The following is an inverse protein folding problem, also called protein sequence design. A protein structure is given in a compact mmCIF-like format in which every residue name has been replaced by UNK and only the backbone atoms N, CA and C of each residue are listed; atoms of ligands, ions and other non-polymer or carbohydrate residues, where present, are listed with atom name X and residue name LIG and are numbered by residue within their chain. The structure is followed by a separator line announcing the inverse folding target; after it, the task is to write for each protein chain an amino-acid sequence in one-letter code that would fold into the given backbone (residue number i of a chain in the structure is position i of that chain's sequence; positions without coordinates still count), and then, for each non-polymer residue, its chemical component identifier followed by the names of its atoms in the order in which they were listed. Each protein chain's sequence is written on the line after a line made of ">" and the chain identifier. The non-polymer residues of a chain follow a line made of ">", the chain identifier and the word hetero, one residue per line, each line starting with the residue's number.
data_IF_318794598147
#
_entry.id   IF_318794598147
#
_cell.length_a   1.000
_cell.length_b   1.000
_cell.length_c   1.000
_cell.angle_alpha   90.00
_cell.angle_beta   90.00
_cell.angle_gamma   90.00
#
_symmetry.space_group_name_H-M   'P 1'
#
loop_
_entity.id
_entity.type
_entity.pdbx_description
1 polymer ?
#
# COMPACT_ATOMS: atom_id res chain seq x y z
N UNK A 1 49.82 13.25 76.90
CA UNK A 1 49.02 12.62 76.78
C UNK A 1 47.87 12.99 75.57
N UNK A 2 47.93 11.63 74.31
CA UNK A 2 46.97 11.72 72.82
C UNK A 2 46.47 12.94 72.02
N UNK A 3 46.95 13.14 71.26
CA UNK A 3 45.77 12.98 69.99
C UNK A 3 44.38 13.54 69.75
N UNK A 4 44.36 14.54 68.93
CA UNK A 4 43.27 14.68 68.52
C UNK A 4 43.39 15.40 66.93
N UNK A 5 43.40 14.48 65.96
CA UNK A 5 43.45 14.87 64.64
C UNK A 5 41.95 15.31 64.19
N UNK A 6 41.88 16.55 63.57
CA UNK A 6 40.67 17.00 63.14
C UNK A 6 40.74 16.73 61.32
N UNK A 7 39.84 16.15 61.21
CA UNK A 7 39.67 15.42 59.83
C UNK A 7 38.75 16.72 59.23
N UNK A 8 38.89 17.65 58.32
CA UNK A 8 37.25 18.39 57.73
C UNK A 8 36.96 17.12 56.95
N UNK A 9 35.36 16.83 57.37
CA UNK A 9 34.59 16.27 56.54
C UNK A 9 34.19 16.79 55.48
N UNK A 10 34.24 16.36 54.09
CA UNK A 10 33.79 17.69 53.22
C UNK A 10 32.44 16.46 52.90
N UNK A 11 30.94 17.52 53.25
CA UNK A 11 30.27 16.72 53.31
C UNK A 11 29.45 17.53 52.22
N UNK A 12 29.88 16.98 50.92
CA UNK A 12 28.90 17.29 49.27
C UNK A 12 27.53 16.31 49.42
N UNK A 13 26.65 17.58 49.89
CA UNK A 13 25.47 17.14 49.92
C UNK A 13 24.77 17.17 48.11
N UNK A 14 24.86 15.64 48.04
CA UNK A 14 24.19 15.51 46.66
C UNK A 14 22.61 15.40 46.54
N UNK A 15 21.90 16.47 47.38
CA UNK A 15 20.59 16.65 47.34
C UNK A 15 20.33 16.04 45.67
N UNK A 16 19.78 14.61 45.50
CA UNK A 16 19.59 13.87 45.10
C UNK A 16 17.76 13.82 45.07
N UNK A 17 17.35 15.26 44.12
CA UNK A 17 15.86 15.67 44.00
C UNK A 17 15.17 14.88 43.83
N UNK A 18 14.90 13.71 44.45
CA UNK A 18 13.79 12.84 43.80
C UNK A 18 12.43 13.30 43.86
N UNK A 19 12.43 13.92 42.03
CA UNK A 19 10.90 14.51 42.42
C UNK A 19 9.60 13.63 42.67
N UNK A 20 8.49 14.30 43.43
CA UNK A 20 7.84 13.38 43.80
C UNK A 20 6.69 12.66 42.94
N UNK A 21 7.17 10.73 42.94
CA UNK A 21 6.53 10.09 42.25
C UNK A 21 4.79 10.11 42.83
N UNK A 22 3.93 9.80 42.18
CA UNK A 22 2.74 9.82 42.57
C UNK A 22 2.03 9.02 41.43
N UNK A 23 1.41 7.77 41.86
CA UNK A 23 0.39 7.05 41.24
C UNK A 23 -0.70 6.95 41.39
N UNK A 24 -1.53 7.45 40.12
CA UNK A 24 -2.97 8.10 39.88
C UNK A 24 -3.89 7.13 38.85
N UNK A 25 -5.03 6.92 39.48
CA UNK A 25 -6.23 6.58 38.67
C UNK A 25 -7.26 7.43 38.17
N UNK A 26 -7.62 7.69 37.10
CA UNK A 26 -8.46 8.91 36.09
C UNK A 26 -8.02 10.29 36.45
N UNK A 27 -7.25 10.73 36.69
CA UNK A 27 -6.49 12.20 36.90
C UNK A 27 -6.64 12.94 35.93
N UNK A 28 -7.66 13.92 36.31
CA UNK A 28 -7.67 15.13 34.78
C UNK A 28 -6.18 15.48 34.80
N UNK A 29 -5.58 15.27 33.61
CA UNK A 29 -4.99 16.28 32.91
C UNK A 29 -4.91 16.51 31.28
N UNK A 30 -3.84 17.71 30.84
CA UNK A 30 -3.90 17.85 29.58
C UNK A 30 -2.51 17.38 28.96
N UNK A 31 -2.76 16.22 28.07
CA UNK A 31 -1.59 16.20 27.29
C UNK A 31 -1.96 16.33 25.70
N UNK A 32 -0.50 16.45 24.98
CA UNK A 32 -0.59 16.97 23.59
C UNK A 32 -0.40 15.70 22.56
N UNK A 33 -1.43 15.55 21.69
CA UNK A 33 -1.91 14.05 20.92
C UNK A 33 -1.79 15.03 19.56
N UNK A 34 -1.02 14.38 18.18
CA UNK A 34 -1.12 15.02 17.17
C UNK A 34 -1.57 16.29 17.06
N UNK A 35 -0.80 16.95 17.69
CA UNK A 35 -0.43 18.19 18.01
C UNK A 35 -1.21 19.15 18.23
N UNK A 36 -2.07 18.33 19.09
CA UNK A 36 -3.31 19.30 20.14
C UNK A 36 -3.37 19.34 21.87
N UNK A 37 -3.86 20.07 22.32
CA UNK A 37 -3.65 19.76 23.56
C UNK A 37 -4.72 19.27 24.29
N UNK A 38 -5.20 18.19 24.73
CA UNK A 38 -6.54 17.06 25.09
C UNK A 38 -6.32 17.13 26.66
N UNK A 39 -7.88 17.84 26.87
CA UNK A 39 -7.82 17.63 28.95
C UNK A 39 -8.46 15.57 28.72
N UNK A 40 -8.10 15.14 29.68
CA UNK A 40 -8.71 14.11 29.50
C UNK A 40 -7.71 12.99 30.85
N UNK A 41 -8.55 11.86 30.84
CA UNK A 41 -8.18 11.04 32.27
C UNK A 41 -6.98 10.02 32.20
N UNK A 42 -5.61 10.36 33.01
CA UNK A 42 -5.15 9.62 33.03
C UNK A 42 -4.89 8.68 33.85
N UNK A 43 -4.50 7.62 33.63
CA UNK A 43 -3.79 6.11 34.65
C UNK A 43 -2.35 6.08 34.62
N UNK A 44 -1.85 5.76 35.75
CA UNK A 44 -0.11 5.85 35.60
C UNK A 44 0.18 6.62 36.72
N UNK A 45 1.78 6.71 36.52
CA UNK A 45 2.90 7.62 37.39
C UNK A 45 2.90 8.78 36.62
N UNK A 46 3.10 9.79 38.26
CA UNK A 46 3.74 10.83 37.74
C UNK A 46 4.77 11.72 38.08
N UNK A 47 5.49 11.90 37.48
CA UNK A 47 7.10 12.89 38.42
C UNK A 47 6.17 14.30 37.93
N UNK A 48 7.03 14.73 39.02
CA UNK A 48 6.28 16.89 38.91
C UNK A 48 5.19 16.90 38.40
N UNK A 49 4.21 16.09 38.93
CA UNK A 49 2.81 16.28 37.83
C UNK A 49 2.71 16.17 36.60
N UNK A 50 3.53 15.75 36.15
CA UNK A 50 3.52 15.24 34.39
C UNK A 50 4.01 13.74 34.11
N UNK A 51 2.77 13.05 33.45
CA UNK A 51 3.15 11.75 33.00
C UNK A 51 4.30 11.09 32.94
N UNK A 52 4.66 9.94 33.28
CA UNK A 52 6.44 9.83 33.34
C UNK A 52 5.98 7.73 33.37
N UNK A 53 6.69 7.49 32.49
CA UNK A 53 6.67 5.51 32.41
C UNK A 53 5.58 5.26 31.78
N UNK A 54 5.37 3.76 31.93
CA UNK A 54 4.04 3.54 31.37
C UNK A 54 2.49 4.18 32.36
N UNK A 55 1.13 4.17 31.11
CA UNK A 55 0.58 4.79 31.57
C UNK A 55 -0.75 4.61 30.54
N UNK A 56 -1.92 4.81 30.66
CA UNK A 56 -3.14 5.56 29.65
C UNK A 56 -3.55 6.73 29.83
N UNK A 57 -4.17 7.07 28.56
CA UNK A 57 -4.94 8.66 28.40
C UNK A 57 -6.09 8.22 27.78
N UNK A 58 -6.96 9.12 28.71
CA UNK A 58 -8.01 8.98 27.91
C UNK A 58 -9.39 10.50 27.95
N UNK A 59 -9.02 10.26 26.20
CA UNK A 59 -10.17 11.96 25.70
C UNK A 59 -11.04 11.56 25.47
N UNK A 60 -12.10 12.27 25.50
CA UNK A 60 -13.82 12.33 24.92
C UNK A 60 -13.91 13.33 24.92
N UNK A 61 -14.93 14.37 24.01
CA UNK A 61 -15.55 15.23 23.92
C UNK A 61 -16.76 15.11 22.53
N UNK A 62 -17.67 14.94 23.16
CA UNK A 62 -19.18 14.26 22.13
C UNK A 62 -18.42 12.94 21.22
N UNK A 63 -18.11 12.98 20.06
CA UNK A 63 -18.28 12.23 19.09
C UNK A 63 -16.68 11.86 19.07
N UNK A 64 -15.90 13.04 19.22
CA UNK A 64 -14.66 12.82 19.09
C UNK A 64 -13.69 12.16 20.66
N UNK A 65 -12.71 10.93 19.95
CA UNK A 65 -12.39 10.74 21.17
C UNK A 65 -10.95 10.24 20.72
N UNK A 66 -9.82 9.88 22.02
CA UNK A 66 -8.64 9.46 21.90
C UNK A 66 -8.23 8.55 23.25
N UNK A 67 -7.62 7.38 22.59
CA UNK A 67 -7.72 6.57 23.52
C UNK A 67 -6.08 6.19 23.06
N UNK A 68 -5.27 6.04 24.45
CA UNK A 68 -3.54 5.56 24.28
C UNK A 68 -3.22 4.98 25.47
N UNK A 69 -2.10 3.96 25.01
CA UNK A 69 -1.63 2.94 26.08
C UNK A 69 -0.45 2.78 25.53
N UNK A 70 0.82 3.26 26.33
CA UNK A 70 2.24 3.47 26.21
C UNK A 70 3.01 4.31 27.00
N UNK A 71 4.33 4.24 26.68
CA UNK A 71 5.41 5.07 27.90
C UNK A 71 4.94 6.40 28.03
N UNK A 72 5.40 7.53 28.50
CA UNK A 72 5.22 8.86 28.47
C UNK A 72 6.89 9.45 29.09
N UNK A 73 7.04 11.00 28.84
CA UNK A 73 8.36 11.25 28.97
C UNK A 73 7.86 12.36 29.86
N UNK A 74 8.15 13.02 30.70
CA UNK A 74 7.68 14.01 31.16
C UNK A 74 6.50 14.68 30.38
N UNK A 75 5.41 14.06 30.24
CA UNK A 75 4.15 14.33 30.03
C UNK A 75 4.02 14.58 28.77
N UNK A 76 4.90 14.26 27.81
CA UNK A 76 4.25 13.69 26.44
C UNK A 76 4.40 12.17 26.05
N UNK A 77 3.61 11.73 25.27
CA UNK A 77 3.76 9.92 24.59
C UNK A 77 4.78 10.56 24.47
N UNK A 78 5.90 9.15 24.81
CA UNK A 78 7.44 8.74 23.94
C UNK A 78 7.29 7.05 23.51
N UNK A 79 8.18 6.80 22.73
CA UNK A 79 8.45 5.65 22.65
C UNK A 79 7.20 4.63 22.21
N UNK A 80 6.94 3.42 22.19
CA UNK A 80 6.04 2.84 21.56
C UNK A 80 4.77 2.73 22.53
N UNK A 81 3.63 2.83 22.13
CA UNK A 81 2.23 2.46 22.06
C UNK A 81 1.23 2.35 21.78
N UNK A 82 0.31 1.97 21.84
CA UNK A 82 -0.96 1.79 21.18
C UNK A 82 -2.14 2.75 20.85
N UNK A 83 -2.24 2.91 19.68
CA UNK A 83 -3.54 4.27 19.77
C UNK A 83 -4.66 4.26 19.23
N UNK A 84 -5.91 4.44 19.89
CA UNK A 84 -7.10 4.30 18.98
C UNK A 84 -7.86 5.61 19.11
N UNK A 85 -8.04 6.56 18.23
CA UNK A 85 -8.82 7.90 17.97
C UNK A 85 -9.20 8.28 16.41
N UNK A 86 -10.54 9.21 16.72
CA UNK A 86 -11.33 9.35 15.61
C UNK A 86 -10.43 10.82 15.43
N UNK A 87 -9.01 11.54 15.77
CA UNK A 87 -8.94 12.74 15.78
C UNK A 87 -8.26 12.88 14.42
N UNK A 88 -7.39 12.00 13.55
CA UNK A 88 -6.20 12.01 13.07
C UNK A 88 -7.14 12.52 12.07
N UNK A 89 -6.37 13.17 10.92
CA UNK A 89 -5.82 13.60 9.39
C UNK A 89 -5.04 12.71 8.69
N UNK A 90 -5.16 12.02 7.51
CA UNK A 90 -4.56 10.93 6.56
C UNK A 90 -4.77 11.52 5.34
N UNK A 91 -3.91 11.76 4.90
CA UNK A 91 -3.30 11.95 3.07
C UNK A 91 -3.26 10.83 2.71
N UNK A 92 -3.98 10.42 1.93
CA UNK A 92 -4.50 9.00 0.54
C UNK A 92 -4.23 10.13 -0.58
N UNK A 93 -2.63 10.04 -1.40
CA UNK A 93 -2.88 10.27 -2.68
C UNK A 93 -2.65 12.30 -2.59
N UNK A 94 -3.70 12.85 -3.25
CA UNK A 94 -3.79 13.71 -2.67
C UNK A 94 -5.08 14.73 -1.88
N UNK A 95 -5.65 13.98 -1.70
CA UNK A 95 -6.67 13.78 -0.18
C UNK A 95 -6.86 13.64 0.57
N UNK A 96 -6.98 14.89 1.17
CA UNK A 96 -7.01 14.68 3.08
C UNK A 96 -8.52 13.75 3.27
N UNK A 97 -8.52 12.75 4.29
CA UNK A 97 -9.29 12.22 5.20
C UNK A 97 -9.46 12.17 6.38
N UNK A 98 -10.72 12.12 7.01
CA UNK A 98 -10.59 11.97 8.64
C UNK A 98 -11.18 10.74 9.04
N UNK A 99 -10.72 10.23 9.69
CA UNK A 99 -11.79 8.85 10.12
C UNK A 99 -10.80 8.16 11.24
N UNK A 100 -10.96 6.77 11.41
CA UNK A 100 -10.78 5.93 12.92
C UNK A 100 -9.22 4.90 12.77
N UNK A 101 -8.35 5.81 13.18
CA UNK A 101 -6.99 5.24 13.20
C UNK A 101 -7.07 4.03 15.11
N UNK A 102 -6.52 2.77 14.49
CA UNK A 102 -6.33 1.84 16.14
C UNK A 102 -4.53 1.17 15.05
N UNK A 103 -3.99 0.89 16.09
CA UNK A 103 -2.33 0.50 15.98
C UNK A 103 -1.76 0.93 16.46
N UNK A 104 -0.41 0.56 16.69
CA UNK A 104 1.09 0.64 17.38
C UNK A 104 1.44 2.45 16.68
N UNK A 105 2.04 2.96 17.69
CA UNK A 105 2.31 4.29 17.77
C UNK A 105 3.83 4.73 18.44
N UNK A 106 4.41 5.07 18.07
CA UNK A 106 6.03 6.20 18.38
C UNK A 106 5.88 7.64 18.71
N UNK A 107 6.14 8.21 19.75
CA UNK A 107 5.81 9.16 20.46
C UNK A 107 4.54 9.91 20.05
N UNK A 108 3.63 9.13 20.44
CA UNK A 108 2.28 9.38 19.68
C UNK A 108 1.97 10.12 18.95
N UNK A 109 2.68 9.76 17.52
CA UNK A 109 2.50 9.31 16.25
C UNK A 109 2.06 8.40 15.67
N UNK A 110 1.36 8.12 14.70
CA UNK A 110 0.76 6.87 13.65
C UNK A 110 2.11 6.46 13.30
N UNK A 111 2.57 4.73 14.24
CA UNK A 111 4.20 4.36 13.60
C UNK A 111 3.86 2.83 13.61
N UNK A 112 4.43 2.16 12.60
CA UNK A 112 4.30 0.91 12.59
C UNK A 112 3.32 -0.06 12.42
N UNK A 113 2.66 -1.00 13.09
CA UNK A 113 1.45 -1.93 12.19
C UNK A 113 0.10 -0.87 12.89
N UNK A 114 -0.81 -0.42 11.53
CA UNK A 114 -1.83 -0.39 11.86
C UNK A 114 -3.04 -0.30 10.81
N UNK A 115 -4.20 0.27 11.33
CA UNK A 115 -5.44 0.15 10.36
C UNK A 115 -6.26 1.36 10.98
N UNK A 116 -6.31 2.41 9.65
CA UNK A 116 -7.07 3.52 9.78
C UNK A 116 -8.44 3.24 8.89
N UNK A 117 -9.54 3.64 9.32
CA UNK A 117 -10.75 3.72 8.50
C UNK A 117 -10.96 5.24 8.20
N UNK A 118 -11.27 5.66 6.77
CA UNK A 118 -11.51 7.07 6.38
C UNK A 118 -12.85 6.75 6.68
N UNK A 119 -13.51 8.14 7.11
CA UNK A 119 -14.88 8.23 6.84
C UNK A 119 -15.55 9.12 6.50
N UNK A 120 -14.36 10.39 5.66
CA UNK A 120 -14.43 11.62 5.04
C UNK A 120 -13.57 11.38 4.43
N UNK A 121 -13.84 12.36 2.90
CA UNK A 121 -15.49 12.60 2.31
C UNK A 121 -16.02 11.21 2.03
N UNK A 122 -17.28 11.38 1.90
CA UNK A 122 -18.30 9.82 1.86
C UNK A 122 -18.15 9.10 0.59
N UNK A 123 -17.40 9.50 -0.24
CA UNK A 123 -17.32 9.27 -1.57
C UNK A 123 -15.88 8.42 -1.83
N UNK A 124 -15.13 8.71 -0.43
CA UNK A 124 -13.24 7.91 -0.30
C UNK A 124 -13.45 7.17 0.75
N UNK A 125 -14.78 7.05 1.28
CA UNK A 125 -14.64 5.58 2.34
C UNK A 125 -13.78 4.86 2.20
N UNK A 126 -12.77 4.18 2.36
CA UNK A 126 -12.25 3.25 2.59
C UNK A 126 -11.53 2.69 3.66
N UNK A 127 -10.65 1.58 4.19
CA UNK A 127 -9.95 1.06 5.21
C UNK A 127 -8.47 0.82 4.51
N UNK A 128 -7.49 1.41 5.35
CA UNK A 128 -6.13 1.17 5.20
C UNK A 128 -5.49 0.29 5.92
N UNK A 129 -4.96 -0.85 5.45
CA UNK A 129 -4.37 -2.06 6.90
C UNK A 129 -2.72 -1.98 6.28
N UNK A 130 -1.74 -1.65 7.42
CA UNK A 130 -0.44 -1.88 7.08
C UNK A 130 0.11 -0.81 7.90
N UNK A 131 1.68 -0.75 7.28
CA UNK A 131 2.60 0.04 7.79
C UNK A 131 2.58 1.65 7.84
N UNK A 132 2.82 2.51 9.02
CA UNK A 132 3.05 3.72 9.15
C UNK A 132 4.12 4.34 9.66
N UNK A 133 4.37 5.33 9.28
CA UNK A 133 5.74 5.79 9.27
C UNK A 133 5.59 7.92 9.59
N UNK A 134 5.09 8.10 10.94
CA UNK A 134 4.96 9.74 11.43
C UNK A 134 4.11 10.19 10.74
N UNK A 135 3.08 9.22 11.21
CA UNK A 135 1.41 9.59 10.44
C UNK A 135 1.06 9.29 9.21
N UNK A 136 2.05 8.70 8.22
CA UNK A 136 1.87 8.42 6.88
C UNK A 136 2.03 6.67 6.84
N UNK A 137 1.48 6.57 5.90
CA UNK A 137 1.37 5.30 5.08
C UNK A 137 2.75 4.80 4.66
N UNK A 138 3.02 3.72 4.83
CA UNK A 138 4.77 3.56 4.86
C UNK A 138 5.61 2.24 4.40
N UNK A 139 5.71 1.86 3.66
CA UNK A 139 6.01 0.57 3.54
C UNK A 139 4.80 -0.67 2.54
N UNK A 140 4.57 -1.40 3.21
CA UNK A 140 4.08 -2.85 3.23
C UNK A 140 2.18 -2.33 3.44
N UNK A 141 1.15 -2.51 2.56
CA UNK A 141 -0.26 -2.35 3.12
C UNK A 141 -1.78 -2.56 2.04
N UNK A 142 -2.31 -2.39 2.49
CA UNK A 142 -3.27 -2.47 1.50
C UNK A 142 -4.36 -1.56 1.84
N UNK A 143 -5.01 -0.85 0.33
CA UNK A 143 -6.26 0.30 1.14
C UNK A 143 -7.33 -0.51 0.34
N UNK A 144 -8.42 -0.43 0.79
CA UNK A 144 -9.91 -0.99 0.32
C UNK A 144 -10.91 -0.03 0.27
N UNK A 145 -11.34 0.61 -0.95
CA UNK A 145 -12.54 1.03 -1.04
C UNK A 145 -13.92 0.32 -0.77
N UNK A 146 -14.84 1.09 -0.08
CA UNK A 146 -16.11 0.81 0.18
C UNK A 146 -16.87 0.75 -0.89
N UNK A 147 -16.69 1.52 -2.10
CA UNK A 147 -17.14 1.51 -3.34
C UNK A 147 -16.10 1.34 -4.61
N UNK A 148 -16.53 0.15 -4.54
CA UNK A 148 -15.92 -1.14 -5.54
C UNK A 148 -15.27 -0.96 -7.46
N UNK A 149 -15.69 0.75 -7.05
CA UNK A 149 -15.95 1.11 -8.38
C UNK A 149 -14.04 1.47 -8.59
N UNK A 150 -13.59 1.49 -7.25
CA UNK A 150 -12.23 2.14 -7.18
C UNK A 150 -11.74 0.62 -7.15
N UNK A 151 -9.80 0.79 -7.64
CA UNK A 151 -9.32 -0.26 -7.36
C UNK A 151 -8.47 -0.82 -6.11
N UNK A 152 -8.27 -2.04 -5.90
CA UNK A 152 -8.05 -2.25 -4.49
C UNK A 152 -6.33 -1.67 -4.63
N UNK A 153 -5.52 -0.82 -3.59
CA UNK A 153 -4.02 -0.77 -3.65
C UNK A 153 -3.61 -1.58 -2.74
N UNK A 154 -2.54 -2.67 -3.38
CA UNK A 154 -2.10 -3.53 -2.60
C UNK A 154 -0.46 -3.52 -2.77
N UNK A 155 0.34 -3.06 -1.91
CA UNK A 155 1.61 -3.04 -2.07
C UNK A 155 2.48 -1.83 -1.39
N UNK A 156 3.36 -0.91 -1.96
CA UNK A 156 4.30 -0.43 -1.14
C UNK A 156 3.65 0.89 -1.62
N UNK A 157 3.57 1.48 -0.34
CA UNK A 157 3.31 2.83 -0.26
C UNK A 157 4.28 3.67 0.85
N UNK A 158 4.74 4.94 -0.34
CA UNK A 158 5.07 5.73 0.56
C UNK A 158 4.53 7.28 0.76
N UNK A 159 5.48 7.27 1.65
CA UNK A 159 4.75 9.21 2.07
C UNK A 159 3.18 9.40 1.69
N UNK A 160 2.80 8.21 2.26
CA UNK A 160 1.01 8.07 2.03
C UNK A 160 0.65 8.04 0.98
N UNK A 161 1.34 7.62 0.02
CA UNK A 161 1.30 7.34 -1.58
C UNK A 161 0.92 6.28 -2.13
N UNK A 162 0.28 5.72 -2.46
CA UNK A 162 0.60 3.98 -3.53
C UNK A 162 1.76 4.45 -4.61
N UNK A 163 3.01 3.51 -4.51
CA UNK A 163 3.65 3.63 -4.96
C UNK A 163 4.02 2.12 -5.66
N UNK A 164 3.55 1.38 -6.06
CA UNK A 164 3.77 0.07 -6.57
C UNK A 164 5.05 -0.34 -7.19
N UNK A 165 5.53 -1.31 -7.09
CA UNK A 165 6.63 -2.04 -8.38
C UNK A 165 5.68 -2.49 -9.20
N UNK A 166 6.09 -2.84 -10.54
CA UNK A 166 4.98 -3.66 -11.44
C UNK A 166 4.44 -4.83 -11.13
N UNK A 167 4.88 -6.03 -10.95
CA UNK A 167 3.66 -6.54 -10.12
C UNK A 167 2.92 -6.34 -9.24
N UNK A 168 3.00 -5.37 -8.16
CA UNK A 168 1.60 -4.46 -7.20
C UNK A 168 0.97 -3.87 -8.56
N UNK A 169 1.67 -3.32 -9.23
CA UNK A 169 0.77 -2.38 -10.42
C UNK A 169 -0.44 -3.74 -10.90
N UNK A 170 0.44 -4.66 -11.92
CA UNK A 170 -0.47 -5.78 -12.00
C UNK A 170 -1.99 -6.48 -11.20
N UNK A 171 -1.46 -6.26 -10.04
CA UNK A 171 -2.18 -7.36 -9.16
C UNK A 171 -3.31 -5.80 -9.25
N UNK A 172 -2.96 -4.62 -8.70
CA UNK A 172 -3.98 -3.20 -8.48
C UNK A 172 -4.86 -3.33 -9.84
N UNK A 173 -4.00 -3.31 -10.93
CA UNK A 173 -5.63 -3.58 -12.49
C UNK A 173 -6.14 -4.82 -12.50
N UNK A 174 -5.83 -5.69 -11.65
CA UNK A 174 -6.45 -7.17 -11.72
C UNK A 174 -7.76 -7.33 -10.76
N UNK A 175 -7.88 -6.37 -9.46
CA UNK A 175 -8.82 -6.05 -8.81
C UNK A 175 -10.10 -4.97 -9.20
N UNK A 176 -9.86 -4.76 -10.51
CA UNK A 176 -10.91 -4.21 -11.44
C UNK A 176 -12.22 -5.11 -11.09
N UNK A 177 -13.41 -4.72 -10.95
CA UNK A 177 -14.88 -5.59 -10.93
C UNK A 177 -15.15 -6.22 -12.43
N UNK A 178 -14.89 -4.96 -13.36
CA UNK A 178 -15.31 -4.97 -14.44
C UNK A 178 -14.77 -6.11 -15.49
N UNK A 179 -13.39 -5.79 -14.98
CA UNK A 179 -12.34 -7.40 -16.00
C UNK A 179 -11.22 -7.85 -14.74
N UNK A 180 -11.73 -8.79 -13.69
CA UNK A 180 -11.20 -8.81 -12.96
C UNK A 180 -9.97 -9.96 -13.08
N UNK A 181 -8.73 -10.16 -12.28
CA UNK A 181 -7.73 -11.18 -12.60
C UNK A 181 -7.05 -11.44 -11.83
N UNK A 182 -6.32 -12.36 -11.94
CA UNK A 182 -5.30 -12.55 -10.68
C UNK A 182 -3.79 -13.21 -11.49
N UNK A 183 -3.08 -12.50 -10.72
CA UNK A 183 -1.54 -12.95 -11.44
C UNK A 183 -0.91 -14.21 -11.12
N UNK A 184 -0.78 -15.23 -12.25
CA UNK A 184 -0.68 -16.80 -11.73
C UNK A 184 1.09 -16.12 -10.79
N UNK A 185 1.19 -17.51 -9.90
CA UNK A 185 2.16 -17.93 -9.17
C UNK A 185 3.52 -17.59 -10.60
N UNK A 186 3.68 -18.31 -11.15
CA UNK A 186 4.62 -18.10 -12.28
C UNK A 186 5.07 -16.71 -12.71
N UNK A 187 3.91 -16.41 -13.04
CA UNK A 187 3.81 -15.13 -13.69
C UNK A 187 4.13 -13.97 -12.47
N UNK A 188 4.38 -13.74 -11.54
CA UNK A 188 4.39 -13.43 -10.14
C UNK A 188 5.56 -13.55 -9.95
N UNK A 189 6.43 -14.38 -10.19
CA UNK A 189 7.76 -14.86 -10.07
C UNK A 189 8.66 -14.46 -11.14
N UNK A 190 8.13 -14.34 -12.56
CA UNK A 190 8.94 -13.75 -13.51
C UNK A 190 9.00 -12.58 -13.24
N UNK A 191 7.69 -11.57 -13.16
CA UNK A 191 7.65 -10.45 -13.25
C UNK A 191 8.65 -9.36 -12.07
N UNK A 192 8.74 -10.09 -11.02
CA UNK A 192 9.34 -9.96 -9.46
C UNK A 192 11.31 -9.74 -10.01
N UNK A 193 11.47 -10.28 -10.88
CA UNK A 193 12.79 -10.63 -11.23
C UNK A 193 12.86 -10.18 -13.08
N UNK A 194 12.41 -9.82 -13.54
CA UNK A 194 12.42 -9.67 -14.64
C UNK A 194 11.57 -8.17 -15.27
N UNK A 195 11.52 -7.02 -13.93
CA UNK A 195 10.88 -5.82 -14.72
C UNK A 195 11.44 -5.02 -15.30
N UNK A 196 12.74 -5.00 -15.98
CA UNK A 196 13.30 -4.48 -16.53
C UNK A 196 12.94 -5.11 -18.42
N UNK A 197 12.08 -6.05 -18.22
CA UNK A 197 12.12 -6.15 -19.58
C UNK A 197 10.51 -5.80 -20.21
N UNK A 198 9.67 -4.80 -19.59
CA UNK A 198 8.35 -4.33 -18.94
C UNK A 198 8.09 -3.13 -19.27
N UNK A 199 8.90 -2.37 -20.51
CA UNK A 199 9.10 -2.97 -21.49
C UNK A 199 10.38 -3.30 -21.90
N UNK A 200 10.55 -4.35 -23.12
CA UNK A 200 11.73 -4.50 -23.40
C UNK A 200 11.99 -3.47 -24.27
N UNK A 201 13.68 -3.07 -24.26
CA UNK A 201 13.88 -2.24 -25.51
C UNK A 201 14.27 -2.79 -26.94
N UNK A 202 13.98 -4.35 -27.01
CA UNK A 202 13.90 -4.85 -28.65
C UNK A 202 14.25 -6.44 -27.84
N UNK A 203 13.34 -7.27 -29.15
CA UNK A 203 13.10 -8.58 -29.21
C UNK A 203 14.34 -9.15 -28.99
N UNK A 204 15.46 -8.73 -29.28
CA UNK A 204 17.03 -9.42 -29.05
C UNK A 204 17.16 -9.59 -27.42
N UNK A 205 16.97 -8.53 -26.51
CA UNK A 205 16.47 -8.49 -24.56
C UNK A 205 16.00 -9.90 -24.56
N UNK A 206 14.50 -10.15 -24.85
CA UNK A 206 13.72 -11.44 -24.52
C UNK A 206 13.84 -12.29 -24.94
N UNK A 207 14.83 -12.34 -26.17
CA UNK A 207 15.62 -14.11 -27.01
C UNK A 207 15.10 -15.13 -25.83
N UNK A 208 16.16 -15.22 -24.80
CA UNK A 208 15.98 -16.33 -24.42
C UNK A 208 15.07 -16.21 -23.32
N UNK A 209 13.96 -15.17 -22.95
CA UNK A 209 13.18 -15.57 -21.75
C UNK A 209 11.85 -15.60 -22.35
N UNK A 210 11.55 -16.00 -23.88
CA UNK A 210 10.01 -16.73 -24.79
C UNK A 210 10.25 -17.80 -25.04
N UNK A 211 9.03 -18.43 -25.14
CA UNK A 211 9.19 -19.75 -25.96
C UNK A 211 7.49 -19.61 -26.66
N UNK A 212 8.43 -19.01 -28.08
CA UNK A 212 7.17 -19.18 -29.31
C UNK A 212 6.47 -20.10 -29.16
N UNK A 213 6.80 -21.71 -28.99
CA UNK A 213 6.23 -23.04 -29.21
C UNK A 213 5.20 -22.96 -28.31
N UNK A 214 4.86 -22.35 -27.27
CA UNK A 214 3.90 -22.12 -26.30
C UNK A 214 2.25 -21.61 -27.25
N UNK A 215 1.60 -21.96 -27.27
CA UNK A 215 0.07 -21.76 -28.09
C UNK A 215 -0.67 -21.25 -27.14
N UNK A 216 -1.76 -20.53 -27.39
CA UNK A 216 -2.76 -19.63 -26.35
C UNK A 216 -4.04 -21.24 -25.83
N UNK A 217 -3.87 -21.94 -26.82
CA UNK A 217 -4.57 -23.04 -26.83
C UNK A 217 -4.42 -23.89 -25.19
N UNK A 218 -3.53 -24.22 -25.28
CA UNK A 218 -2.47 -24.76 -23.99
C UNK A 218 -2.54 -24.06 -23.12
N UNK A 219 -2.06 -23.12 -22.88
CA UNK A 219 -2.31 -21.88 -21.83
C UNK A 219 -4.23 -22.08 -21.45
N UNK A 220 -4.93 -21.89 -21.89
CA UNK A 220 -6.47 -21.52 -21.97
C UNK A 220 -6.62 -22.92 -20.78
N UNK A 221 -5.70 -24.33 -21.24
CA UNK A 221 -6.11 -25.54 -20.76
C UNK A 221 -5.68 -25.72 -19.60
N UNK A 222 -4.14 -24.59 -19.62
CA UNK A 222 -3.64 -25.38 -18.26
C UNK A 222 -3.33 -24.22 -17.65
N UNK A 223 -3.73 -23.35 -17.46
CA UNK A 223 -3.23 -21.89 -17.05
C UNK A 223 -1.83 -21.83 -15.50
N UNK A 224 -2.10 -22.74 -14.92
CA UNK A 224 -0.81 -22.64 -13.73
C UNK A 224 0.14 -22.95 -14.19
N UNK A 225 0.47 -23.97 -15.50
CA UNK A 225 1.64 -24.12 -16.36
C UNK A 225 2.11 -23.18 -16.48
N UNK A 226 1.79 -21.92 -16.68
CA UNK A 226 2.39 -20.92 -17.94
C UNK A 226 2.52 -19.48 -17.13
N UNK A 227 3.09 -18.60 -17.18
CA UNK A 227 3.36 -17.20 -16.82
C UNK A 227 5.07 -17.52 -16.37
N UNK A 228 6.11 -18.72 -16.53
CA UNK A 228 6.76 -18.11 -16.45
C UNK A 228 8.31 -18.18 -17.86
N UNK A 229 7.67 -17.85 -19.14
CA UNK A 229 8.16 -17.65 -20.08
C UNK A 229 7.18 -16.81 -21.03
N UNK A 230 7.69 -15.82 -22.15
CA UNK A 230 7.33 -14.97 -22.77
C UNK A 230 6.68 -15.90 -24.03
N UNK A 231 5.37 -15.45 -23.83
CA UNK A 231 4.48 -16.16 -25.81
C UNK A 231 4.55 -15.40 -26.52
N UNK A 232 4.41 -15.68 -27.67
CA UNK A 232 3.78 -14.80 -29.29
C UNK A 232 2.74 -14.88 -29.23
N UNK A 233 1.93 -13.93 -28.79
CA UNK A 233 0.66 -13.37 -30.13
C UNK A 233 1.03 -13.28 -31.18
N UNK A 234 0.65 -13.82 -32.41
CA UNK A 234 0.86 -13.50 -33.38
C UNK A 234 -0.27 -13.04 -34.42
N UNK A 235 -0.11 -12.02 -34.77
CA UNK A 235 -1.00 -11.29 -36.07
C UNK A 235 -2.49 -11.05 -35.39
N UNK A 236 -2.58 -10.80 -34.17
CA UNK A 236 -3.56 -10.30 -33.48
C UNK A 236 -3.95 -8.75 -33.94
N UNK A 237 -5.61 -8.72 -34.23
CA UNK A 237 -5.91 -7.48 -34.61
C UNK A 237 -6.48 -6.40 -33.27
N UNK A 238 -6.13 -5.33 -33.34
CA UNK A 238 -6.11 -4.42 -32.02
C UNK A 238 -7.77 -3.96 -32.33
N UNK A 239 -8.34 -4.13 -31.26
CA UNK A 239 -9.88 -4.06 -31.11
C UNK A 239 -10.33 -2.34 -30.53
N UNK A 240 -9.37 -2.17 -29.60
CA UNK A 240 -9.57 -1.04 -28.89
C UNK A 240 -7.99 -0.85 -28.06
N UNK A 241 -8.29 0.28 -28.38
CA UNK A 241 -6.62 0.99 -28.00
C UNK A 241 -6.77 1.87 -26.88
N UNK A 242 -6.54 1.68 -25.50
CA UNK A 242 -6.26 3.22 -24.33
C UNK A 242 -4.43 3.51 -23.67
N UNK A 243 -4.48 4.92 -23.58
CA UNK A 243 -3.07 4.42 -22.46
C UNK A 243 -3.56 5.73 -21.73
N UNK A 244 -2.93 5.25 -20.69
CA UNK A 244 -3.26 6.34 -19.24
C UNK A 244 -1.98 6.44 -18.70
N UNK A 245 -1.63 7.24 -17.46
CA UNK A 245 -0.81 7.55 -16.68
C UNK A 245 -1.28 7.34 -15.33
N UNK A 246 -0.76 6.36 -14.62
CA UNK A 246 -0.81 6.00 -13.24
C UNK A 246 0.23 5.25 -12.07
N UNK A 247 0.63 5.93 -10.67
CA UNK A 247 1.32 5.49 -9.90
C UNK A 247 2.88 5.74 -10.61
N UNK A 248 3.15 6.68 -11.37
CA UNK A 248 4.55 6.79 -11.97
C UNK A 248 4.49 6.14 -13.44
N UNK A 249 3.46 5.35 -13.54
CA UNK A 249 3.62 4.37 -14.69
C UNK A 249 2.52 4.59 -15.95
N UNK A 250 3.30 4.57 -17.14
CA UNK A 250 2.58 5.05 -18.71
C UNK A 250 1.82 3.48 -19.06
N UNK A 251 0.50 3.58 -19.10
CA UNK A 251 0.17 1.97 -19.33
C UNK A 251 -0.69 2.06 -20.99
N UNK A 252 -0.09 1.06 -21.94
CA UNK A 252 -1.28 0.57 -22.72
C UNK A 252 -1.72 -0.35 -22.73
N UNK A 253 -3.27 -0.07 -22.75
CA UNK A 253 -3.96 -1.42 -22.59
C UNK A 253 -4.57 -1.26 -24.26
N UNK A 254 -4.95 -2.75 -24.80
CA UNK A 254 -4.84 -3.48 -25.96
C UNK A 254 -5.96 -4.50 -25.77
N UNK A 255 -7.26 -4.37 -26.17
CA UNK A 255 -8.25 -5.38 -26.52
C UNK A 255 -7.74 -5.85 -27.85
N UNK A 256 -7.18 -7.46 -27.79
CA UNK A 256 -6.79 -8.08 -29.11
C UNK A 256 -7.68 -9.40 -29.56
N UNK A 257 -8.16 -9.20 -30.79
CA UNK A 257 -8.72 -10.51 -31.25
C UNK A 257 -8.24 -11.37 -32.29
N UNK A 258 -7.87 -12.77 -32.15
CA UNK A 258 -7.83 -13.31 -33.70
C UNK A 258 -8.99 -13.98 -34.02
N UNK A 259 -9.73 -13.37 -35.04
CA UNK A 259 -10.98 -13.78 -35.49
C UNK A 259 -10.91 -15.25 -35.93
N UNK A 260 -9.70 -16.20 -36.20
CA UNK A 260 -9.27 -17.14 -37.25
C UNK A 260 -9.60 -18.41 -36.31
N UNK A 261 -9.40 -17.92 -35.22
CA UNK A 261 -8.55 -18.97 -33.57
C UNK A 261 -9.85 -18.77 -32.29
N UNK A 262 -10.90 -17.52 -32.86
CA UNK A 262 -11.64 -17.02 -31.96
C UNK A 262 -11.43 -16.86 -30.55
N UNK A 263 -9.93 -15.92 -30.54
CA UNK A 263 -9.42 -15.74 -28.83
C UNK A 263 -9.49 -14.27 -29.04
N UNK A 264 -9.50 -13.78 -27.93
CA UNK A 264 -9.49 -12.45 -27.14
C UNK A 264 -8.74 -12.38 -26.02
N UNK A 265 -7.95 -11.23 -26.21
CA UNK A 265 -7.02 -11.21 -25.32
C UNK A 265 -6.74 -9.28 -25.21
N UNK A 266 -6.32 -9.63 -23.46
CA UNK A 266 -6.14 -8.22 -22.86
C UNK A 266 -4.61 -8.38 -22.74
N UNK A 267 -4.00 -7.05 -23.39
CA UNK A 267 -2.89 -6.68 -23.26
C UNK A 267 -2.64 -5.74 -22.53
N UNK A 268 -1.68 -5.32 -20.74
CA UNK A 268 -1.49 -4.47 -20.22
C UNK A 268 0.11 -4.19 -20.60
N UNK A 269 0.12 -3.18 -21.77
CA UNK A 269 2.00 -3.20 -22.06
C UNK A 269 2.69 -1.33 -20.94
N UNK A 270 3.38 -1.66 -20.11
CA UNK A 270 3.66 -0.75 -19.06
C UNK A 270 4.72 -0.21 -19.83
N UNK A 271 4.14 1.47 -20.94
CA UNK A 271 4.60 2.38 -21.35
C UNK A 271 4.20 3.12 -23.11
N UNK A 272 4.51 3.41 -23.10
CA UNK A 272 3.11 4.27 -24.32
C UNK A 272 3.79 3.51 -25.87
N UNK A 273 2.96 3.26 -26.29
CA UNK A 273 2.72 2.69 -27.60
C UNK A 273 2.35 3.51 -29.06
N UNK A 274 3.31 4.54 -29.45
CA UNK A 274 2.86 5.43 -30.49
C UNK A 274 2.30 5.15 -31.83
N UNK A 275 2.98 3.88 -32.27
CA UNK A 275 3.15 3.51 -33.54
C UNK A 275 1.70 2.79 -33.71
N UNK A 276 1.04 2.34 -32.40
CA UNK A 276 0.03 1.25 -32.35
C UNK A 276 -0.79 1.75 -32.50
N UNK A 277 -2.25 1.40 -33.21
CA UNK A 277 -3.61 2.49 -33.02
C UNK A 277 -4.81 0.96 -33.80
N UNK A 278 -6.06 1.42 -33.20
CA UNK A 278 -6.99 0.30 -33.94
C UNK A 278 -7.05 0.24 -35.11
N UNK A 279 -7.17 -0.93 -35.32
CA UNK A 279 -7.26 -1.79 -36.63
C UNK A 279 -6.03 -1.97 -37.15
N UNK A 280 -4.90 -1.74 -35.98
CA UNK A 280 -4.01 -2.38 -36.64
C UNK A 280 -3.63 -4.28 -36.37
N UNK A 281 -2.76 -4.48 -36.92
CA UNK A 281 -2.51 -5.75 -36.82
C UNK A 281 -0.98 -5.86 -36.02
N UNK A 282 -0.96 -6.67 -34.87
CA UNK A 282 0.48 -6.51 -34.20
C UNK A 282 1.14 -7.98 -34.09
N UNK A 283 2.18 -8.10 -33.49
CA UNK A 283 2.97 -9.42 -32.76
C UNK A 283 3.16 -8.77 -31.51
N UNK A 284 2.24 -9.01 -30.42
CA UNK A 284 2.68 -9.43 -29.24
C UNK A 284 3.55 -10.45 -28.30
N UNK A 285 4.40 -9.79 -27.50
CA UNK A 285 5.63 -11.20 -26.82
C UNK A 285 5.40 -10.31 -25.15
N UNK A 286 4.39 -11.27 -24.50
CA UNK A 286 3.94 -11.08 -23.35
C UNK A 286 3.71 -12.58 -22.55
N UNK A 287 3.61 -11.94 -21.13
CA UNK A 287 3.70 -12.59 -19.98
C UNK A 287 2.41 -13.41 -20.23
N UNK A 288 1.99 -14.80 -19.69
CA UNK A 288 0.48 -14.57 -19.15
C UNK A 288 0.21 -14.72 -18.04
N UNK A 289 -0.51 -14.00 -17.76
CA UNK A 289 -0.77 -13.36 -15.88
C UNK A 289 -2.04 -14.15 -15.44
N UNK A 290 -3.20 -14.67 -16.38
CA UNK A 290 -4.52 -15.24 -15.97
C UNK A 290 -5.41 -15.21 -16.84
N UNK A 291 -6.28 -15.64 -16.60
CA UNK A 291 -8.06 -15.53 -16.81
C UNK A 291 -8.98 -13.79 -16.87
N UNK A 292 -9.58 -13.47 -17.39
CA UNK A 292 -10.69 -13.07 -17.13
C UNK A 292 -12.05 -13.02 -17.97
N UNK A 293 -13.10 -12.37 -17.69
CA UNK A 293 -14.14 -12.18 -18.81
C UNK A 293 -15.14 -10.88 -18.15
N UNK A 294 -15.28 -10.46 -19.52
CA UNK A 294 -16.03 -8.99 -19.43
C UNK A 294 -17.01 -8.87 -20.23
N UNK A 295 -18.34 -8.17 -19.59
CA UNK A 295 -19.80 -7.91 -20.70
C UNK A 295 -19.25 -6.63 -21.80
N UNK A 296 -19.81 -7.44 -22.75
CA UNK A 296 -19.53 -6.75 -24.16
C UNK A 296 -21.29 -6.06 -23.88
N UNK A 297 -21.10 -4.97 -25.21
CA UNK A 297 -22.21 -4.02 -25.84
C UNK A 297 -23.71 -4.91 -25.27
N UNK A 298 -23.53 -5.88 -25.74
CA UNK A 298 -24.81 -7.06 -26.26
C UNK A 298 -25.10 -7.75 -24.74
N UNK A 299 -24.89 -7.05 -23.83
CA UNK A 299 -24.97 -8.02 -22.33
C UNK A 299 -24.34 -9.31 -22.36
N UNK A 300 -23.58 -9.92 -23.27
CA UNK A 300 -22.84 -11.46 -23.43
C UNK A 300 -21.23 -11.29 -22.40
N UNK A 301 -21.53 -12.57 -22.42
CA UNK A 301 -19.84 -12.69 -21.16
C UNK A 301 -18.75 -13.31 -22.36
N UNK A 302 -17.78 -12.04 -22.48
CA UNK A 302 -16.60 -12.79 -23.03
C UNK A 302 -15.67 -13.09 -22.19
N UNK A 303 -15.00 -14.61 -22.39
CA UNK A 303 -13.91 -15.22 -21.71
C UNK A 303 -12.85 -14.20 -22.47
N UNK A 304 -11.35 -13.96 -21.61
CA UNK A 304 -10.55 -13.16 -22.18
C UNK A 304 -9.55 -13.81 -21.06
N UNK A 305 -7.68 -13.76 -22.16
CA UNK A 305 -6.66 -13.86 -21.15
C UNK A 305 -5.70 -12.74 -21.21
N UNK A 306 -5.56 -12.40 -19.92
CA UNK A 306 -4.73 -11.32 -19.68
C UNK A 306 -3.28 -11.56 -19.99
N UNK A 307 -2.87 -10.38 -20.26
CA UNK A 307 -1.26 -10.61 -20.63
C UNK A 307 -0.25 -9.13 -19.99
N UNK A 308 0.82 -9.33 -19.16
CA UNK A 308 2.10 -8.26 -19.30
C UNK A 308 2.27 -8.42 -20.39
N UNK A 309 2.41 -6.77 -21.33
CA UNK A 309 3.23 -6.52 -22.62
C UNK A 309 4.41 -6.62 -22.34
N UNK A 310 5.48 -7.00 -23.12
CA UNK A 310 6.89 -6.78 -23.07
C UNK A 310 7.49 -5.77 -24.04
N UNK A 311 7.21 -6.44 -25.49
CA UNK A 311 7.82 -5.90 -26.47
C UNK A 311 6.27 -5.97 -27.47
N UNK A 312 6.29 -4.98 -28.41
CA UNK A 312 5.02 -4.95 -29.24
C UNK A 312 5.40 -4.32 -30.75
N UNK A 313 5.56 -5.38 -31.85
CA UNK A 313 5.45 -4.72 -33.02
C UNK A 313 4.24 -5.03 -34.22
N UNK A 314 4.43 -3.93 -35.14
CA UNK A 314 3.11 -3.41 -36.37
C UNK A 314 3.76 -4.34 -37.39
N UNK A 315 2.62 -5.56 -37.32
CA UNK A 315 2.78 -6.57 -38.46
C UNK A 315 2.07 -5.54 -39.77
N UNK A 316 1.04 -4.81 -40.39
CA UNK A 316 0.57 -4.63 -40.98
C UNK A 316 -0.46 -3.62 -40.29
#
# INVERSE_FOLDING_TARGET
>A
MKNLKFIAVFCLVILCLTGCTKNVKNKELTVSFLDRDLKGKFTGTLKDKKPEGEGSFQYKNGEQYLYYKGDFTKGHPSGKGHLKTNLCKVKFGVTDTTGIYEGESMDGKLNGKGKYRALTPSDLKSTYTGYWKDNLAQGQGELVFDDKSYLTQSGTFTEGSFTPNLLELFNNLGSNKDLPFSVCYKAQNFLSYNEELFPAKSLKKIKNKMDPSIKLEQILKNPDQYGDKLVKLSNYYVVEFDTYSCYGYDISELLLVNYSKRQVCIVYYPGKLKQIHESDFIDAYCIPMGNSSYKNRNGGTVKTYVFAGSYIKKVK
#
